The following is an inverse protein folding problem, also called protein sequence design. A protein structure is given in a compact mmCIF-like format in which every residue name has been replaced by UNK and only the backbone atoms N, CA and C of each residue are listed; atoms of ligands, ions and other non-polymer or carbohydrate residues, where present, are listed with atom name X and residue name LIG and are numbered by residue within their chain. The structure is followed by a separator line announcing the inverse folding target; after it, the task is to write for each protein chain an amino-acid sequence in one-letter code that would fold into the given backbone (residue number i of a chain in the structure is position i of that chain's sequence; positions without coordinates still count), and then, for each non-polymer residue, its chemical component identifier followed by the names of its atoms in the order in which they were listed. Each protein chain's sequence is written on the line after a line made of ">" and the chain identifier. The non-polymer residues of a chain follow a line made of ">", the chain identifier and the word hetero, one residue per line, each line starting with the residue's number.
data_IF_056862291848
#
_entry.id   IF_056862291848
#
_cell.length_a   1.000
_cell.length_b   1.000
_cell.length_c   1.000
_cell.angle_alpha   90.00
_cell.angle_beta   90.00
_cell.angle_gamma   90.00
#
_symmetry.space_group_name_H-M   'P 1'
#
loop_
_entity.id
_entity.type
_entity.pdbx_description
1 polymer ?
#
# COMPACT_ATOMS: atom_id res chain seq x y z
N UNK A 1 30.63 -71.41 5.73
CA UNK A 1 30.96 -70.00 4.40
C UNK A 1 29.85 -70.09 3.91
N UNK A 2 29.09 -68.83 3.88
CA UNK A 2 29.12 -67.18 3.36
C UNK A 2 29.01 -67.49 1.80
N UNK A 3 27.71 -67.51 0.79
CA UNK A 3 27.22 -66.23 0.83
C UNK A 3 26.17 -66.75 -0.24
N UNK A 4 24.57 -65.56 0.25
CA UNK A 4 24.39 -64.62 -0.03
C UNK A 4 23.67 -64.23 -1.51
N UNK A 5 22.15 -63.35 -1.15
CA UNK A 5 21.30 -63.21 -2.25
C UNK A 5 20.11 -63.59 -3.21
N UNK A 6 19.25 -64.25 -2.42
CA UNK A 6 18.36 -63.81 -2.76
C UNK A 6 17.29 -62.86 -1.89
N UNK A 7 16.57 -61.70 -2.69
CA UNK A 7 15.75 -60.80 -1.98
C UNK A 7 14.75 -60.82 -2.92
N UNK A 8 13.33 -60.64 -2.28
CA UNK A 8 12.56 -60.11 -3.23
C UNK A 8 12.00 -58.62 -3.47
N UNK A 9 11.11 -58.32 -4.25
CA UNK A 9 10.58 -56.80 -4.86
C UNK A 9 10.37 -55.77 -3.75
N UNK A 10 10.07 -54.87 -4.01
CA UNK A 10 9.88 -53.66 -3.04
C UNK A 10 8.78 -53.60 -3.00
N UNK A 11 8.24 -53.75 -2.17
CA UNK A 11 6.55 -53.08 -1.57
C UNK A 11 6.65 -51.34 -1.88
N UNK A 12 6.02 -50.88 -3.41
CA UNK A 12 5.45 -49.74 -2.78
C UNK A 12 4.74 -49.07 -1.86
N UNK A 13 5.57 -48.73 -0.66
CA UNK A 13 4.43 -47.72 0.28
C UNK A 13 3.82 -46.83 -0.12
N UNK A 14 2.72 -46.65 -1.05
CA UNK A 14 2.24 -45.29 -1.51
C UNK A 14 1.74 -44.42 -0.25
N UNK A 15 2.64 -43.61 0.34
CA UNK A 15 2.57 -42.73 1.03
C UNK A 15 1.40 -41.61 0.64
N UNK A 16 0.46 -42.01 0.43
CA UNK A 16 -0.24 -40.52 -0.17
C UNK A 16 -0.61 -39.78 1.20
N UNK A 17 0.46 -38.82 0.75
CA UNK A 17 0.42 -37.23 1.25
C UNK A 17 -0.80 -36.98 1.01
N UNK A 18 -1.88 -36.77 1.95
CA UNK A 18 -3.19 -36.00 1.79
C UNK A 18 -2.38 -34.11 1.85
N UNK A 19 -2.60 -33.81 0.53
CA UNK A 19 -2.75 -32.42 1.04
C UNK A 19 -3.69 -32.13 1.68
N UNK A 20 -3.02 -31.28 2.83
CA UNK A 20 -3.73 -30.95 3.92
C UNK A 20 -4.44 -29.43 3.49
N UNK A 21 -5.67 -29.30 3.11
CA UNK A 21 -5.62 -28.25 2.75
C UNK A 21 -5.06 -27.45 3.80
N UNK A 22 -4.99 -25.98 3.05
CA UNK A 22 -4.35 -25.25 3.73
C UNK A 22 -5.49 -24.32 4.27
N UNK A 23 -5.22 -24.89 5.99
CA UNK A 23 -6.24 -23.86 6.99
C UNK A 23 -6.36 -22.75 6.83
N UNK A 24 -7.34 -21.93 6.22
CA UNK A 24 -7.55 -20.60 6.30
C UNK A 24 -7.50 -20.28 8.04
N UNK A 25 -6.38 -19.26 8.19
CA UNK A 25 -6.04 -18.74 9.65
C UNK A 25 -7.17 -18.26 10.03
N UNK A 26 -8.53 -18.59 10.44
CA UNK A 26 -10.06 -18.48 11.09
C UNK A 26 -9.13 -16.89 11.86
N UNK A 27 -10.58 -15.88 11.25
CA UNK A 27 -9.88 -14.66 11.93
C UNK A 27 -9.25 -13.54 11.19
N UNK A 28 -8.93 -13.66 9.46
CA UNK A 28 -8.34 -12.98 8.57
C UNK A 28 -9.29 -12.49 7.85
N UNK A 29 -8.41 -11.30 7.15
CA UNK A 29 -9.79 -10.53 6.02
C UNK A 29 -9.93 -11.65 4.84
N UNK A 30 -10.98 -11.54 3.95
CA UNK A 30 -10.93 -12.84 2.81
C UNK A 30 -10.57 -11.37 1.87
N UNK A 31 -10.46 -10.66 2.00
CA UNK A 31 -9.58 -9.97 0.96
C UNK A 31 -8.85 -8.38 1.43
N UNK A 32 -7.80 -8.06 1.31
CA UNK A 32 -6.61 -7.14 1.22
C UNK A 32 -6.53 -6.69 0.28
N UNK A 33 -6.97 -5.13 0.07
CA UNK A 33 -6.60 -4.03 -0.86
C UNK A 33 -5.46 -3.32 -0.58
N UNK A 34 -4.53 -3.63 -1.65
CA UNK A 34 -2.61 -3.33 -1.77
C UNK A 34 -3.37 -1.90 -2.49
N UNK A 35 -2.68 -0.72 -1.86
CA UNK A 35 -2.37 0.28 -2.38
C UNK A 35 -0.86 0.69 -2.54
N UNK A 36 -0.41 0.61 -3.60
CA UNK A 36 1.13 0.61 -4.06
C UNK A 36 1.43 2.62 -4.03
N UNK A 37 2.58 2.29 -3.53
CA UNK A 37 2.83 3.98 -3.32
C UNK A 37 4.67 3.98 -4.06
N UNK A 38 4.95 2.99 -4.74
CA UNK A 38 6.63 3.04 -5.12
C UNK A 38 6.67 4.33 -6.02
N UNK A 39 5.70 4.57 -6.84
CA UNK A 39 5.80 5.45 -7.84
C UNK A 39 6.09 7.30 -6.96
N UNK A 40 5.23 7.48 -5.53
CA UNK A 40 5.09 8.73 -5.35
C UNK A 40 6.16 8.28 -3.93
N UNK A 41 5.78 7.80 -2.68
CA UNK A 41 6.62 6.91 -1.65
C UNK A 41 8.14 6.90 -1.86
N UNK A 42 8.05 5.80 -2.65
CA UNK A 42 9.52 4.99 -2.98
C UNK A 42 10.56 5.94 -3.66
N UNK A 43 9.91 6.54 -5.18
CA UNK A 43 11.30 7.40 -5.79
C UNK A 43 11.01 8.46 -4.98
N UNK A 44 10.70 9.19 -4.16
CA UNK A 44 10.94 10.56 -3.35
C UNK A 44 11.85 10.16 -2.43
N UNK A 45 11.96 8.85 -1.66
CA UNK A 45 12.82 8.29 -0.91
C UNK A 45 14.53 8.06 -1.73
N UNK A 46 14.39 8.04 -3.08
CA UNK A 46 15.54 7.55 -3.67
C UNK A 46 16.79 8.44 -3.91
N UNK A 47 17.92 8.06 -3.90
CA UNK A 47 19.10 9.00 -4.24
C UNK A 47 18.96 9.70 -5.57
N UNK A 48 18.51 9.14 -6.84
CA UNK A 48 18.44 9.36 -8.06
C UNK A 48 17.63 10.13 -8.23
N UNK A 49 17.10 10.54 -9.20
CA UNK A 49 15.99 11.10 -9.65
C UNK A 49 15.61 10.61 -11.35
N UNK A 50 14.15 9.78 -10.97
CA UNK A 50 14.51 8.62 -11.84
C UNK A 50 13.77 9.67 -12.93
N UNK A 51 14.18 9.65 -14.42
CA UNK A 51 13.49 10.41 -15.76
C UNK A 51 11.87 9.89 -15.60
N UNK A 52 11.40 11.30 -16.24
CA UNK A 52 9.53 11.55 -16.33
C UNK A 52 9.34 9.79 -17.13
N UNK A 53 9.80 9.93 -18.56
CA UNK A 53 9.48 8.59 -19.16
C UNK A 53 9.48 7.58 -18.26
N UNK A 54 10.82 6.93 -17.85
CA UNK A 54 10.74 5.61 -16.69
C UNK A 54 9.78 5.64 -15.60
N UNK A 55 8.84 7.10 -14.97
CA UNK A 55 8.44 7.02 -13.94
C UNK A 55 6.83 6.50 -14.39
N UNK A 56 6.67 7.20 -16.10
CA UNK A 56 5.34 6.73 -16.77
C UNK A 56 4.90 5.20 -16.68
N UNK A 57 6.30 4.85 -17.52
CA UNK A 57 6.46 3.50 -17.79
C UNK A 57 6.17 2.79 -17.27
N UNK A 58 6.91 2.87 -15.44
CA UNK A 58 6.72 2.31 -14.18
C UNK A 58 5.25 2.20 -14.06
N UNK A 59 4.39 3.32 -13.68
CA UNK A 59 3.18 3.83 -13.52
C UNK A 59 2.26 2.58 -14.14
N UNK A 60 2.58 2.66 -15.63
CA UNK A 60 1.73 1.90 -16.95
C UNK A 60 1.48 0.76 -16.40
N UNK A 61 3.01 -0.15 -16.22
CA UNK A 61 2.97 -1.64 -15.65
C UNK A 61 2.69 -1.87 -14.85
N UNK A 62 2.45 -1.49 -13.75
CA UNK A 62 1.66 -1.38 -12.07
C UNK A 62 0.72 -1.26 -12.60
N UNK A 63 -0.38 -0.50 -13.58
CA UNK A 63 -1.55 -0.56 -14.00
C UNK A 63 -2.31 -2.01 -14.50
N UNK A 64 -1.56 -2.55 -14.70
CA UNK A 64 -1.43 -4.25 -15.71
C UNK A 64 -1.48 -5.06 -14.99
N UNK A 65 -0.84 -4.97 -13.27
CA UNK A 65 -0.66 -5.85 -12.50
C UNK A 65 -2.09 -6.29 -11.70
N UNK A 66 -2.81 -5.48 -11.67
CA UNK A 66 -4.68 -6.02 -11.20
C UNK A 66 -4.36 -5.08 -9.67
N UNK A 67 -3.53 -4.29 -9.56
CA UNK A 67 -3.46 -3.22 -8.41
C UNK A 67 -4.64 -2.31 -8.86
N UNK A 68 -5.64 -2.22 -7.45
CA UNK A 68 -6.82 -1.10 -7.68
C UNK A 68 -6.46 0.05 -7.65
N UNK A 69 -5.44 0.53 -7.22
CA UNK A 69 -4.92 1.95 -6.31
C UNK A 69 -3.31 1.89 -6.64
N UNK A 70 -3.14 2.84 -7.14
CA UNK A 70 -1.55 3.28 -7.42
C UNK A 70 -1.58 5.02 -6.72
N UNK A 71 -0.62 5.47 -6.41
CA UNK A 71 -0.19 6.76 -5.53
C UNK A 71 0.72 6.96 -6.41
N UNK A 72 0.64 7.91 -7.63
CA UNK A 72 1.04 8.04 -8.60
C UNK A 72 2.55 9.28 -8.45
N UNK A 73 2.09 10.38 -7.73
CA UNK A 73 3.41 11.55 -7.55
C UNK A 73 2.50 12.55 -6.31
N UNK A 74 3.35 13.36 -6.55
CA UNK A 74 3.32 14.23 -5.21
C UNK A 74 3.57 16.22 -5.88
N UNK A 75 2.02 16.55 -5.48
CA UNK A 75 2.02 18.45 -6.07
C UNK A 75 2.99 18.62 -4.79
N UNK A 76 3.64 18.57 -4.82
CA UNK A 76 4.93 19.11 -3.74
C UNK A 76 5.23 20.10 -4.38
N UNK A 77 6.49 21.34 -3.41
CA UNK A 77 7.53 22.26 -4.10
C UNK A 77 8.51 21.54 -4.02
N UNK A 78 9.34 21.34 -5.89
CA UNK A 78 10.26 20.87 -6.41
C UNK A 78 11.66 21.47 -5.51
N UNK A 79 11.70 22.82 -4.90
CA UNK A 79 12.35 23.28 -4.41
C UNK A 79 12.64 22.05 -2.95
N UNK A 80 12.21 21.19 -2.22
CA UNK A 80 12.34 20.58 -1.57
C UNK A 80 12.36 18.87 -1.35
N UNK A 81 11.47 18.74 -2.76
CA UNK A 81 11.19 17.55 -3.08
C UNK A 81 11.91 17.22 -4.91
N UNK A 82 12.97 17.56 -5.10
CA UNK A 82 13.10 17.70 -6.72
C UNK A 82 12.78 16.54 -7.18
N UNK A 83 12.67 15.01 -6.35
CA UNK A 83 12.65 13.84 -7.63
C UNK A 83 11.10 13.87 -7.58
N UNK A 84 10.67 14.31 -7.45
CA UNK A 84 8.86 14.72 -7.75
C UNK A 84 8.65 15.80 -8.59
N UNK A 85 9.66 16.55 -8.94
CA UNK A 85 9.36 18.41 -9.73
C UNK A 85 8.85 17.74 -10.89
N UNK A 86 8.37 16.34 -11.50
CA UNK A 86 7.44 16.58 -12.72
C UNK A 86 6.46 15.72 -12.61
N UNK A 87 5.27 16.29 -11.43
CA UNK A 87 4.70 15.82 -10.90
C UNK A 87 3.26 15.69 -11.78
N UNK A 88 3.29 17.04 -12.98
CA UNK A 88 2.69 17.54 -13.39
C UNK A 88 2.68 16.54 -14.99
N UNK A 89 3.66 16.20 -15.49
CA UNK A 89 3.90 15.53 -16.58
C UNK A 89 3.82 13.79 -16.77
N UNK A 90 4.08 13.45 -15.25
CA UNK A 90 3.75 12.18 -14.96
C UNK A 90 2.27 11.67 -15.00
N UNK A 91 1.57 13.09 -14.03
CA UNK A 91 0.00 12.71 -14.37
C UNK A 91 -0.86 12.63 -15.94
N UNK A 92 -0.24 13.61 -16.50
CA UNK A 92 -1.03 13.96 -17.40
C UNK A 92 -0.45 12.64 -18.73
N UNK A 93 0.92 12.13 -18.17
CA UNK A 93 1.65 11.01 -19.01
C UNK A 93 0.66 10.13 -19.29
N UNK A 94 0.83 9.12 -17.74
CA UNK A 94 -0.11 8.00 -17.40
C UNK A 94 -0.73 7.68 -18.00
N UNK A 95 -1.86 6.47 -18.89
CA UNK A 95 -2.64 5.81 -19.04
C UNK A 95 -3.32 5.50 -17.88
N UNK A 96 -4.66 6.38 -17.52
CA UNK A 96 -5.74 5.77 -16.77
C UNK A 96 -5.87 4.59 -16.98
N UNK A 97 -5.75 3.61 -16.21
CA UNK A 97 -6.79 2.18 -17.05
C UNK A 97 -8.18 2.04 -16.19
N UNK A 98 -9.46 1.51 -16.53
CA UNK A 98 -10.55 1.62 -15.96
C UNK A 98 -10.80 0.44 -14.68
N UNK A 99 -10.96 0.94 -13.65
CA UNK A 99 -10.88 0.18 -12.53
C UNK A 99 -9.90 0.83 -11.50
N UNK A 100 -8.80 0.99 -11.95
CA UNK A 100 -7.72 1.94 -10.89
C UNK A 100 -7.42 3.10 -10.47
N UNK A 101 -7.25 3.29 -9.43
CA UNK A 101 -7.11 5.04 -8.86
C UNK A 101 -5.56 5.61 -8.91
N UNK A 102 -5.63 6.53 -8.80
CA UNK A 102 -4.24 7.11 -9.28
C UNK A 102 -4.35 8.15 -8.37
N UNK A 103 -4.37 7.68 -6.92
CA UNK A 103 -4.25 9.80 -5.95
C UNK A 103 -3.09 9.95 -6.37
N UNK A 104 -3.11 11.45 -5.60
CA UNK A 104 -1.63 11.86 -6.11
C UNK A 104 -1.58 12.47 -4.48
N UNK A 105 -0.50 13.00 -3.78
CA UNK A 105 -0.67 13.49 -2.40
C UNK A 105 -0.35 15.41 -2.44
N UNK A 106 -1.22 16.33 -1.92
CA UNK A 106 -1.61 17.78 -2.10
C UNK A 106 -1.47 18.04 -1.08
N UNK A 107 -0.23 18.71 -0.57
CA UNK A 107 -0.19 19.44 0.75
C UNK A 107 -0.44 20.38 1.27
N UNK A 108 -1.46 21.22 0.20
CA UNK A 108 -1.71 22.56 0.18
C UNK A 108 -2.71 22.96 -0.64
N UNK A 109 -3.71 23.87 -0.99
CA UNK A 109 -4.30 24.04 -1.62
C UNK A 109 -3.87 24.37 -3.01
N UNK A 110 -2.85 25.10 -3.28
CA UNK A 110 -2.07 25.35 -4.66
C UNK A 110 -2.03 23.90 -5.69
N UNK A 111 -1.17 23.11 -4.60
CA UNK A 111 -0.76 21.84 -4.78
C UNK A 111 -2.00 21.28 -5.34
N UNK A 112 -3.23 21.04 -4.91
CA UNK A 112 -4.30 20.32 -4.84
C UNK A 112 -4.88 21.11 -5.96
N UNK A 113 -4.91 22.59 -6.68
CA UNK A 113 -5.07 22.75 -7.75
C UNK A 113 -4.36 22.56 -8.77
N UNK A 114 -3.13 22.31 -8.98
CA UNK A 114 -2.57 21.78 -9.95
C UNK A 114 -2.79 20.33 -9.98
N UNK A 115 -3.21 19.62 -8.96
CA UNK A 115 -3.29 18.18 -9.38
C UNK A 115 -4.44 17.73 -9.72
N UNK A 116 -5.30 19.04 -9.48
CA UNK A 116 -6.55 18.67 -10.49
C UNK A 116 -6.36 18.84 -11.92
N UNK A 117 -5.95 20.21 -12.43
CA UNK A 117 -5.66 20.36 -13.37
C UNK A 117 -4.65 19.46 -14.25
N UNK A 118 -3.75 18.91 -13.74
CA UNK A 118 -3.40 17.43 -14.08
C UNK A 118 -4.04 16.69 -14.52
N UNK A 119 -5.54 16.24 -14.15
CA UNK A 119 -6.04 15.61 -14.28
C UNK A 119 -6.39 14.35 -13.01
N UNK A 120 -5.68 14.82 -11.91
CA UNK A 120 -5.90 14.01 -10.61
C UNK A 120 -7.36 13.40 -10.64
N UNK A 121 -8.03 12.52 -9.83
CA UNK A 121 -9.57 12.26 -9.62
C UNK A 121 -9.61 11.79 -8.29
N UNK A 122 -8.26 11.39 -7.15
CA UNK A 122 -8.05 11.20 -6.18
C UNK A 122 -7.14 11.86 -5.38
N UNK A 123 -7.01 12.71 -4.04
CA UNK A 123 -5.92 13.40 -3.34
C UNK A 123 -5.40 13.14 -2.24
N UNK A 124 -4.41 12.78 -1.88
CA UNK A 124 -4.25 12.44 -0.49
C UNK A 124 -3.23 13.52 0.55
N UNK A 125 -3.76 14.04 1.88
CA UNK A 125 -3.12 14.44 2.42
C UNK A 125 -2.11 14.07 3.90
N UNK A 126 -1.34 14.38 4.04
CA UNK A 126 -0.59 13.73 5.04
C UNK A 126 -0.43 14.88 6.44
N UNK A 127 -1.05 14.28 7.40
CA UNK A 127 -0.68 14.62 9.06
C UNK A 127 0.91 13.87 9.64
N UNK A 128 0.90 14.05 10.58
CA UNK A 128 1.86 13.49 11.56
C UNK A 128 0.83 13.63 13.22
N UNK A 129 1.79 12.39 14.07
CA UNK A 129 1.05 12.45 15.29
C UNK A 129 2.56 12.52 16.51
N UNK A 130 3.33 13.55 15.60
CA UNK A 130 4.56 14.34 16.79
C UNK A 130 4.45 15.57 15.99
N UNK A 131 4.47 16.51 16.79
CA UNK A 131 4.83 18.14 16.83
C UNK A 131 6.40 18.30 16.04
N UNK A 132 7.39 17.67 16.51
CA UNK A 132 8.60 17.82 16.10
C UNK A 132 8.84 17.46 14.52
N UNK A 133 8.32 16.58 14.61
CA UNK A 133 8.13 15.72 12.91
C UNK A 133 7.58 17.07 11.92
N UNK A 134 6.38 17.02 12.54
CA UNK A 134 5.72 18.04 12.04
C UNK A 134 5.97 19.49 11.59
N UNK A 135 6.73 19.86 12.64
CA UNK A 135 7.73 20.81 12.56
C UNK A 135 8.93 20.80 11.34
N UNK A 136 9.61 20.18 11.79
CA UNK A 136 10.35 19.94 10.70
C UNK A 136 10.39 19.35 9.51
N UNK A 137 9.16 18.76 9.30
CA UNK A 137 8.74 17.99 7.51
C UNK A 137 8.00 19.17 7.02
N UNK A 138 7.59 19.74 7.31
CA UNK A 138 6.50 21.00 6.97
C UNK A 138 6.45 21.77 7.37
N UNK A 139 7.49 22.77 8.31
CA UNK A 139 7.29 23.55 8.68
C UNK A 139 6.16 24.18 9.77
N UNK A 140 5.33 23.36 10.22
CA UNK A 140 4.55 23.65 11.23
C UNK A 140 3.56 22.81 12.09
N UNK A 141 3.35 23.52 13.16
CA UNK A 141 2.38 22.71 14.16
C UNK A 141 1.56 21.47 13.64
N UNK A 142 1.05 20.68 14.04
CA UNK A 142 0.27 20.06 13.75
C UNK A 142 -1.44 20.67 13.78
N UNK A 143 -1.68 21.29 14.75
CA UNK A 143 -2.90 22.34 14.45
C UNK A 143 -2.84 23.13 13.28
N UNK A 144 -1.75 23.89 12.82
CA UNK A 144 -1.66 24.75 11.51
C UNK A 144 -1.89 23.70 10.49
N UNK A 145 -1.26 22.50 10.10
CA UNK A 145 -1.15 21.87 9.15
C UNK A 145 -2.77 21.26 8.77
N UNK A 146 -3.38 20.78 10.15
CA UNK A 146 -4.68 20.50 10.08
C UNK A 146 -5.63 21.41 9.52
N UNK A 147 -5.66 22.57 9.89
CA UNK A 147 -6.35 23.63 8.86
C UNK A 147 -6.12 24.15 7.77
N UNK A 148 -4.69 23.86 6.99
CA UNK A 148 -4.41 23.52 5.66
C UNK A 148 -5.07 22.64 4.99
N UNK A 149 -5.39 21.53 5.54
CA UNK A 149 -5.70 19.91 4.97
C UNK A 149 -7.19 20.67 5.15
N UNK A 150 -8.39 21.18 6.28
CA UNK A 150 -9.28 20.98 5.80
C UNK A 150 -9.43 22.39 4.92
N UNK A 151 -8.95 22.95 4.60
CA UNK A 151 -8.84 23.66 3.26
C UNK A 151 -9.07 23.25 1.74
N UNK A 152 -8.48 21.93 1.88
CA UNK A 152 -7.91 21.20 0.77
C UNK A 152 -8.69 19.78 0.64
N UNK A 153 -9.94 19.31 1.78
CA UNK A 153 -10.36 18.29 1.84
C UNK A 153 -12.10 19.08 1.13
N UNK A 154 -11.86 20.38 2.15
CA UNK A 154 -13.39 21.03 1.63
C UNK A 154 -13.66 21.43 0.15
N UNK A 155 -12.52 21.29 0.05
CA UNK A 155 -11.90 22.23 -1.86
C UNK A 155 -12.47 20.84 -2.21
N UNK A 156 -11.83 19.46 -2.14
CA UNK A 156 -11.73 18.19 -2.82
C UNK A 156 -12.93 17.58 -2.96
N UNK A 157 -13.45 18.30 -1.96
CA UNK A 157 -15.16 17.42 -1.82
C UNK A 157 -16.39 18.40 -2.66
N UNK A 158 -15.66 19.87 -2.39
CA UNK A 158 -16.86 20.67 -3.45
C UNK A 158 -16.76 20.25 -4.81
N UNK A 159 -15.37 19.73 -5.26
CA UNK A 159 -15.49 18.86 -6.46
C UNK A 159 -15.49 17.49 -6.46
N UNK A 160 -16.30 16.64 -5.59
CA UNK A 160 -16.03 15.34 -5.38
C UNK A 160 -15.19 14.74 -6.25
N UNK A 161 -14.33 15.16 -5.51
CA UNK A 161 -12.55 14.37 -5.43
C UNK A 161 -12.63 13.34 -4.00
N UNK A 162 -12.33 12.59 -4.23
CA UNK A 162 -11.87 11.52 -2.68
C UNK A 162 -11.05 12.19 -2.34
N UNK A 163 -10.67 12.40 -0.86
CA UNK A 163 -9.51 12.59 -0.05
C UNK A 163 -9.15 11.51 0.84
N UNK A 164 -7.80 10.71 0.67
CA UNK A 164 -7.42 9.90 1.59
C UNK A 164 -6.25 11.34 2.96
N UNK A 165 -6.20 10.19 4.17
CA UNK A 165 -5.25 11.17 5.25
C UNK A 165 -4.09 10.35 5.57
N UNK A 166 -3.13 10.30 5.67
CA UNK A 166 -1.76 9.54 5.68
C UNK A 166 -1.65 10.28 7.61
N UNK A 167 -1.38 9.20 8.53
CA UNK A 167 -0.76 10.11 9.82
C UNK A 167 0.19 9.22 9.92
N UNK A 168 1.52 10.15 9.69
CA UNK A 168 2.56 9.89 9.95
C UNK A 168 3.22 9.41 11.27
N UNK A 169 4.32 8.97 11.67
CA UNK A 169 5.09 8.59 13.15
C UNK A 169 4.04 7.75 14.00
N UNK A 170 2.93 7.19 13.36
CA UNK A 170 2.63 6.61 14.22
C UNK A 170 2.68 5.91 15.54
N UNK A 171 3.99 4.74 15.01
CA UNK A 171 4.34 3.67 16.09
C UNK A 171 6.09 4.17 16.64
N UNK A 172 5.95 5.53 16.40
CA UNK A 172 7.30 5.91 16.67
C UNK A 172 7.84 7.49 15.77
N UNK A 173 8.24 8.16 16.59
CA UNK A 173 9.46 9.45 15.77
C UNK A 173 10.63 9.21 16.04
N UNK A 174 11.58 9.22 14.69
CA UNK A 174 12.74 9.81 15.09
C UNK A 174 13.38 11.00 16.03
N UNK A 175 12.46 12.10 16.18
CA UNK A 175 12.84 12.96 17.63
C UNK A 175 12.15 12.91 18.62
N UNK A 176 10.80 12.43 18.50
CA UNK A 176 10.17 12.36 20.14
C UNK A 176 10.39 11.00 20.58
N UNK A 177 10.68 9.94 19.80
CA UNK A 177 10.71 8.40 20.24
C UNK A 177 9.53 8.06 20.37
N UNK A 178 8.85 7.79 21.60
CA UNK A 178 7.58 7.19 21.54
C UNK A 178 6.54 7.78 21.59
N UNK A 179 5.48 7.53 20.67
CA UNK A 179 4.33 7.99 20.48
C UNK A 179 3.10 7.49 20.90
N UNK A 180 2.00 7.85 21.73
CA UNK A 180 1.44 7.23 22.18
C UNK A 180 0.01 7.29 21.30
N UNK A 181 -0.79 5.82 21.59
CA UNK A 181 -1.82 5.59 20.35
C UNK A 181 -2.84 6.39 20.56
N UNK A 182 -2.81 7.45 21.64
CA UNK A 182 -4.35 8.11 21.58
C UNK A 182 -4.19 9.80 20.99
N UNK A 183 -2.69 10.06 20.74
CA UNK A 183 -2.13 11.23 19.80
C UNK A 183 -2.15 11.14 18.41
N UNK A 184 -2.08 9.01 18.17
CA UNK A 184 -2.37 9.13 16.57
C UNK A 184 -4.03 9.01 16.30
N UNK A 185 -4.70 8.65 17.40
CA UNK A 185 -6.10 8.99 17.24
C UNK A 185 -6.67 9.88 17.06
N UNK A 186 -6.52 10.70 18.05
CA UNK A 186 -6.70 12.00 17.53
C UNK A 186 -6.58 12.94 16.37
N UNK A 187 -5.47 12.93 16.09
CA UNK A 187 -4.74 12.88 14.57
C UNK A 187 -5.90 12.46 13.55
N UNK A 188 -6.28 11.17 13.47
CA UNK A 188 -6.55 10.44 12.37
C UNK A 188 -8.23 11.16 12.52
N UNK A 189 -8.98 10.86 13.78
CA UNK A 189 -9.88 11.12 13.83
C UNK A 189 -10.40 12.51 13.44
N UNK A 190 -9.30 13.53 13.62
CA UNK A 190 -9.97 14.91 12.81
C UNK A 190 -9.16 14.76 11.87
N UNK A 191 -8.84 13.95 10.97
CA UNK A 191 -8.63 13.88 9.26
C UNK A 191 -10.02 12.96 8.58
N UNK A 192 -10.41 12.08 9.53
CA UNK A 192 -11.41 11.38 8.74
C UNK A 192 -12.77 12.43 9.07
N UNK A 193 -13.07 12.79 10.39
CA UNK A 193 -14.35 14.10 10.50
C UNK A 193 -14.17 14.75 9.51
N UNK A 194 -13.20 15.51 8.85
CA UNK A 194 -12.82 16.16 8.03
C UNK A 194 -13.55 15.90 6.68
N UNK A 195 -13.76 14.75 6.20
CA UNK A 195 -14.19 14.03 5.09
C UNK A 195 -12.84 12.96 4.93
N UNK A 196 -11.92 13.21 5.00
CA UNK A 196 -11.17 11.74 4.07
C UNK A 196 -11.58 10.33 4.45
N UNK A 197 -12.09 9.97 3.50
CA UNK A 197 -12.76 8.37 3.47
C UNK A 197 -11.94 6.95 3.92
N UNK A 198 -10.63 7.22 4.14
CA UNK A 198 -9.77 6.33 4.72
C UNK A 198 -8.22 7.47 5.13
N UNK A 199 -7.93 6.44 6.18
CA UNK A 199 -6.77 6.84 7.26
C UNK A 199 -6.03 6.17 7.43
N UNK A 200 -4.89 6.40 6.43
CA UNK A 200 -3.64 5.32 6.55
C UNK A 200 -2.64 5.65 7.72
N UNK A 201 -2.06 4.42 8.61
CA UNK A 201 -1.07 4.86 9.36
C UNK A 201 -0.02 4.63 9.68
N UNK A 202 0.70 5.13 9.23
CA UNK A 202 2.04 5.29 9.08
C UNK A 202 3.31 5.09 10.23
N UNK A 203 4.28 3.85 10.26
CA UNK A 203 5.45 3.35 10.62
C UNK A 203 6.46 3.67 10.39
N UNK A 204 6.40 5.25 10.32
CA UNK A 204 7.20 6.11 8.90
C UNK A 204 8.41 5.82 8.80
N UNK A 205 9.30 5.20 10.28
CA UNK A 205 10.72 4.70 11.10
C UNK A 205 10.81 3.42 10.38
N UNK A 206 9.79 2.69 10.48
CA UNK A 206 9.71 1.15 10.66
C UNK A 206 9.95 0.58 12.07
N UNK A 207 10.03 1.45 13.28
CA UNK A 207 10.48 1.10 14.30
C UNK A 207 9.11 0.38 14.96
N UNK A 208 7.64 0.14 14.26
CA UNK A 208 6.89 -0.57 15.00
C UNK A 208 6.69 -1.92 15.55
N UNK A 209 6.33 -2.70 16.32
CA UNK A 209 6.61 -4.30 16.84
C UNK A 209 5.04 -4.59 16.57
N UNK A 210 4.63 -5.42 17.01
CA UNK A 210 2.98 -6.30 16.99
C UNK A 210 2.73 -5.95 18.19
N UNK A 211 3.05 -5.57 19.02
CA UNK A 211 2.62 -5.49 20.78
C UNK A 211 1.94 -3.82 19.98
N UNK A 212 3.37 -2.74 19.64
CA UNK A 212 3.07 -1.46 19.61
C UNK A 212 1.67 -1.09 18.44
N UNK A 213 1.91 -1.99 17.46
CA UNK A 213 0.48 -2.05 16.14
C UNK A 213 -0.54 -2.54 16.49
N UNK A 214 -0.68 -3.50 17.46
CA UNK A 214 -1.76 -3.58 18.13
C UNK A 214 -2.51 -2.52 18.74
N UNK A 215 -1.67 -1.92 20.06
CA UNK A 215 -2.64 -0.81 20.79
C UNK A 215 -2.37 -0.03 20.63
N UNK A 216 -1.65 0.14 18.73
CA UNK A 216 -2.22 1.39 17.99
C UNK A 216 -3.56 1.58 17.63
N UNK A 217 -3.46 0.27 17.51
CA UNK A 217 -4.95 -0.22 16.15
C UNK A 217 -6.16 -0.23 16.83
N UNK A 218 -6.14 -1.02 18.80
CA UNK A 218 -7.07 -0.80 19.07
C UNK A 218 -7.80 0.70 19.43
N UNK A 219 -6.68 1.58 19.87
CA UNK A 219 -7.34 2.58 20.14
C UNK A 219 -7.51 3.42 19.03
N UNK A 220 -7.22 3.45 17.77
CA UNK A 220 -8.21 4.35 16.92
C UNK A 220 -9.31 3.72 16.02
N UNK A 221 -9.67 2.45 16.67
CA UNK A 221 -10.69 1.47 16.10
C UNK A 221 -11.53 1.61 17.29
N UNK A 222 -11.44 2.60 18.35
CA UNK A 222 -12.82 2.77 19.05
C UNK A 222 -13.15 4.31 18.61
N UNK A 223 -12.91 4.79 17.90
CA UNK A 223 -13.47 6.23 17.10
C UNK A 223 -13.41 6.31 15.45
N UNK A 224 -12.54 4.93 14.79
CA UNK A 224 -12.58 5.08 13.14
C UNK A 224 -13.04 3.41 13.06
N UNK A 225 -13.96 3.78 12.05
CA UNK A 225 -14.16 2.20 11.79
C UNK A 225 -13.27 1.48 10.64
N UNK A 226 -13.15 0.32 11.16
CA UNK A 226 -12.00 -0.65 10.53
C UNK A 226 -11.62 -0.26 8.69
N UNK A 227 -13.29 -0.42 8.25
CA UNK A 227 -13.05 0.04 6.83
C UNK A 227 -12.86 0.80 6.28
N UNK A 228 -12.39 2.43 7.22
CA UNK A 228 -11.78 3.04 6.46
C UNK A 228 -10.50 3.19 7.21
N UNK A 229 -9.85 2.03 7.79
CA UNK A 229 -8.22 2.55 8.06
C UNK A 229 -7.22 1.38 7.30
N UNK A 230 -6.35 1.96 7.15
CA UNK A 230 -5.02 1.59 6.21
C UNK A 230 -3.97 1.55 7.38
N UNK A 231 -3.01 0.38 6.69
CA UNK A 231 -1.33 0.35 7.61
C UNK A 231 -0.27 1.06 6.52
N UNK A 232 0.58 1.70 6.74
CA UNK A 232 1.72 1.76 6.16
C UNK A 232 3.20 1.31 6.65
N UNK A 233 3.35 0.18 6.45
CA UNK A 233 4.95 0.02 7.35
C UNK A 233 5.77 -0.08 6.55
N UNK A 234 6.97 0.76 7.31
CA UNK A 234 8.28 0.80 6.59
C UNK A 234 8.90 -0.65 7.52
N UNK A 235 9.94 -1.19 6.08
CA UNK A 235 10.77 -2.63 7.27
C UNK A 235 11.58 -2.26 7.11
N UNK A 236 12.29 -0.99 7.63
CA UNK A 236 13.49 -0.44 8.31
C UNK A 236 14.12 -1.49 9.26
N UNK A 237 13.35 -2.02 10.00
CA UNK A 237 13.74 -3.37 10.70
C UNK A 237 13.09 -4.43 10.93
N UNK A 238 13.34 -4.85 9.40
CA UNK A 238 12.56 -6.14 9.12
C UNK A 238 11.25 -6.04 10.10
N UNK A 239 10.36 -5.47 10.56
CA UNK A 239 9.42 -5.52 11.31
C UNK A 239 7.88 -5.59 10.27
N UNK A 240 7.71 -5.05 9.09
CA UNK A 240 6.95 -4.73 8.28
C UNK A 240 5.94 -5.66 8.42
N UNK A 241 6.64 -6.81 7.62
CA UNK A 241 5.33 -7.88 7.03
C UNK A 241 4.71 -8.62 8.67
N UNK A 242 6.02 -8.44 9.69
CA UNK A 242 4.92 -9.09 11.19
C UNK A 242 3.89 -8.08 11.82
N UNK A 243 3.87 -7.02 11.60
CA UNK A 243 3.09 -5.56 11.88
C UNK A 243 1.91 -5.45 11.06
N UNK A 244 2.26 -6.23 9.71
CA UNK A 244 1.00 -6.05 8.51
C UNK A 244 -0.15 -7.02 8.66
N UNK A 245 0.60 -8.48 9.37
CA UNK A 245 -0.21 -9.86 9.91
C UNK A 245 -1.01 -9.47 11.33
N UNK A 246 -0.26 -8.63 12.42
CA UNK A 246 -1.31 -8.00 13.01
C UNK A 246 -1.99 -7.45 12.52
N UNK A 247 -2.12 -6.60 12.05
CA UNK A 247 -3.11 -5.56 11.65
C UNK A 247 -4.12 -6.31 10.81
N UNK A 248 -4.04 -7.36 9.89
CA UNK A 248 -4.73 -7.92 9.85
C UNK A 248 -5.69 -8.70 10.72
N UNK A 249 -4.69 -9.63 11.48
CA UNK A 249 -5.58 -10.13 12.86
C UNK A 249 -6.78 -9.44 13.48
N UNK A 250 -6.42 -8.27 13.49
CA UNK A 250 -6.73 -7.04 14.12
C UNK A 250 -8.42 -6.52 14.01
N UNK A 251 -7.48 -6.35 12.47
CA UNK A 251 -9.19 -6.07 11.13
C UNK A 251 -10.64 -6.84 11.11
N UNK A 252 -9.76 -8.24 11.13
CA UNK A 252 -11.05 -9.52 10.92
C UNK A 252 -11.96 -9.30 9.49
N UNK A 253 -11.80 -8.20 8.92
CA UNK A 253 -13.13 -8.04 7.66
C UNK A 253 -12.98 -7.58 6.82
N UNK A 254 -12.04 -6.58 6.55
CA UNK A 254 -11.46 -5.80 5.42
C UNK A 254 -10.17 -4.48 6.18
N UNK A 255 -9.00 -4.92 5.28
CA UNK A 255 -7.85 -4.71 5.55
C UNK A 255 -7.02 -4.13 4.35
N UNK A 256 -7.09 -2.83 4.36
CA UNK A 256 -6.22 -1.91 3.49
C UNK A 256 -4.65 -1.79 3.87
N UNK A 257 -4.25 -2.64 2.80
CA UNK A 257 -2.54 -3.05 3.10
C UNK A 257 -1.68 -1.73 2.15
N UNK A 258 -0.58 -0.89 2.81
CA UNK A 258 0.22 -0.50 1.91
C UNK A 258 1.25 -1.18 1.97
N UNK A 259 1.95 -1.33 0.95
CA UNK A 259 3.19 -2.19 0.55
C UNK A 259 4.28 -1.09 -0.47
N UNK A 260 5.29 -0.18 0.21
CA UNK A 260 6.22 -0.22 -0.21
C UNK A 260 6.49 -1.12 -0.92
N UNK A 261 6.59 -1.98 -2.19
CA UNK A 261 7.24 -2.77 -2.40
C UNK A 261 8.66 -2.35 -2.41
N UNK A 262 9.72 -2.67 -1.36
CA UNK A 262 10.82 -2.18 -1.11
C UNK A 262 11.62 -1.76 -2.77
N UNK A 263 11.34 -0.31 -3.56
CA UNK A 263 12.18 -0.30 -4.81
C UNK A 263 13.34 -0.21 -4.27
N UNK A 264 14.09 -0.92 -4.70
CA UNK A 264 15.83 -1.02 -5.37
C UNK A 264 15.45 -0.42 -6.85
N UNK A 265 16.20 0.90 -6.62
CA UNK A 265 16.31 1.23 -8.11
C UNK A 265 17.14 0.25 -8.76
N UNK A 266 17.30 -0.73 -9.14
CA UNK A 266 18.46 -1.63 -9.47
C UNK A 266 16.50 -2.45 -10.52
N UNK A 267 15.36 -2.70 -9.70
CA UNK A 267 14.41 -3.77 -9.55
C UNK A 267 13.73 -2.70 -10.16
N UNK A 268 13.72 -1.28 -9.85
CA UNK A 268 12.57 -0.53 -11.18
C UNK A 268 13.11 -0.58 -12.24
N UNK A 269 14.59 -0.05 -12.28
CA UNK A 269 14.64 -0.73 -14.17
C UNK A 269 14.85 -1.97 -14.73
N UNK A 270 15.19 -3.11 -13.54
CA UNK A 270 15.00 -4.58 -14.39
C UNK A 270 13.12 -4.64 -14.22
N UNK A 271 12.27 -4.26 -13.70
CA UNK A 271 10.69 -4.45 -13.52
C UNK A 271 10.64 -3.38 -15.28
N UNK A 272 10.95 -2.44 -15.40
CA UNK A 272 10.89 -1.51 -16.52
C UNK A 272 11.40 -2.36 -18.00
N UNK A 273 12.65 -3.37 -17.65
CA UNK A 273 13.43 -3.98 -18.56
C UNK A 273 12.78 -5.56 -18.74
N UNK A 274 12.48 -6.15 -17.71
CA UNK A 274 12.10 -7.50 -17.58
C UNK A 274 10.61 -8.45 -17.34
N UNK A 275 9.81 -9.15 -17.72
CA UNK A 275 8.61 -9.46 -18.11
C UNK A 275 8.78 -10.65 -16.76
N UNK A 276 9.19 -10.77 -15.98
CA UNK A 276 9.50 -11.50 -14.74
C UNK A 276 9.09 -11.29 -13.35
N UNK A 277 9.03 -9.91 -13.21
CA UNK A 277 8.81 -9.05 -11.72
C UNK A 277 7.14 -9.44 -11.41
N UNK A 278 6.34 -9.32 -13.02
CA UNK A 278 5.07 -9.50 -12.79
C UNK A 278 4.60 -10.55 -12.10
N UNK A 279 5.08 -11.79 -12.17
CA UNK A 279 4.82 -13.03 -11.62
C UNK A 279 4.81 -12.73 -9.39
N UNK A 280 5.22 -11.99 -9.16
CA UNK A 280 5.18 -11.57 -7.51
C UNK A 280 3.94 -10.92 -7.01
N UNK A 281 3.58 -9.73 -7.79
CA UNK A 281 2.76 -9.09 -7.81
C UNK A 281 0.97 -9.90 -8.03
N UNK A 282 0.90 -10.96 -9.15
CA UNK A 282 -0.26 -11.99 -9.03
C UNK A 282 -0.78 -12.72 -7.88
N UNK A 283 0.20 -12.86 -7.40
CA UNK A 283 0.04 -13.87 -5.53
C UNK A 283 -1.30 -13.27 -5.28
N UNK A 284 -1.96 -11.82 -5.65
CA UNK A 284 -3.30 -11.66 -5.03
C UNK A 284 -4.68 -11.42 -5.92
N UNK A 285 -4.41 -12.42 -7.08
CA UNK A 285 -5.40 -12.82 -7.30
C UNK A 285 -5.69 -14.39 -8.46
N UNK A 286 -4.80 -15.50 -8.27
CA UNK A 286 -5.28 -16.78 -8.82
C UNK A 286 -5.76 -17.79 -7.25
N UNK A 287 -6.80 -17.43 -6.59
CA UNK A 287 -7.48 -18.30 -6.21
C UNK A 287 -8.58 -18.05 -5.69
N UNK A 288 -9.83 -17.94 -6.82
CA UNK A 288 -11.04 -18.05 -6.74
C UNK A 288 -11.75 -17.65 -8.13
N UNK A 289 -11.97 -18.52 -9.35
CA UNK A 289 -12.27 -18.62 -10.37
C UNK A 289 -12.39 -20.10 -10.33
N UNK A 290 -13.36 -20.84 -10.42
CA UNK A 290 -13.28 -22.72 -9.65
C UNK A 290 -14.84 -22.79 -9.73
N UNK A 291 -15.97 -22.23 -10.65
CA UNK A 291 -17.04 -23.17 -11.10
C UNK A 291 -17.24 -22.54 -12.49
N UNK A 292 -16.47 -23.59 -13.32
CA UNK A 292 -17.36 -23.97 -15.08
C UNK A 292 -16.57 -25.33 -15.14
N UNK A 293 -17.63 -26.18 -14.46
CA UNK A 293 -17.40 -27.46 -14.89
C UNK A 293 -18.20 -27.76 -15.93
N UNK A 294 -17.98 -28.07 -16.96
CA UNK A 294 -18.46 -29.41 -17.36
C UNK A 294 -17.90 -29.66 -18.84
N UNK A 295 -17.06 -30.71 -19.13
CA UNK A 295 -17.01 -32.03 -19.92
C UNK A 295 -16.13 -31.56 -21.17
N UNK A 296 -14.91 -32.11 -21.01
CA UNK A 296 -14.41 -32.86 -22.14
C UNK A 296 -14.85 -34.12 -22.48
N UNK A 297 -15.59 -34.30 -23.20
CA UNK A 297 -15.36 -36.01 -24.29
C UNK A 297 -16.18 -35.97 -25.49
N UNK A 298 -15.19 -36.14 -26.31
CA UNK A 298 -15.70 -37.27 -27.35
C UNK A 298 -16.23 -35.99 -29.26
N UNK A 299 -15.03 -37.24 -29.91
CA UNK A 299 -15.36 -37.41 -31.33
C UNK A 299 -15.36 -35.86 -32.43
N UNK A 300 -13.99 -35.66 -33.51
CA UNK A 300 -14.13 -35.53 -34.42
C UNK A 300 -13.12 -36.34 -35.33
N UNK A 301 -14.09 -37.37 -35.29
CA UNK A 301 -13.35 -38.30 -37.01
C UNK A 301 -14.77 -38.25 -38.07
N UNK A 302 -15.03 -37.87 -38.51
CA UNK A 302 -15.83 -38.02 -40.12
C UNK A 302 -16.42 -37.06 -40.85
N UNK A 303 -16.12 -37.00 -42.45
CA UNK A 303 -16.49 -36.40 -43.40
C UNK A 303 -16.10 -35.19 -43.62
#
# INVERSE_FOLDING_TARGET
>A
MRTAWERPAPVFLFLCFAFQETSQLSGLPDFVKIVEVGPRDGLQNEKVIVPTDIKIEFINRLSQTGLSVIEVTSFVSSRWVPQMADHTEVMKGIHQYPGVRYPVLTPNLQGFHHAVAAGATEISVFGAASESFSKKNINCSIEESMGKFEEVVKSARHMNIPARGYVSCALGCPYEGSITPQKVTEVSKRLYGMGCYEISLGDTIGVGTPGSMKRMLESVMKEIPPGALAVHCHDTYGQALANILTALQVFCTLCVLRVCIGINLSRVMSACFSSHILSTITFSRLKYDGILSSAKHKNSRLS
#
